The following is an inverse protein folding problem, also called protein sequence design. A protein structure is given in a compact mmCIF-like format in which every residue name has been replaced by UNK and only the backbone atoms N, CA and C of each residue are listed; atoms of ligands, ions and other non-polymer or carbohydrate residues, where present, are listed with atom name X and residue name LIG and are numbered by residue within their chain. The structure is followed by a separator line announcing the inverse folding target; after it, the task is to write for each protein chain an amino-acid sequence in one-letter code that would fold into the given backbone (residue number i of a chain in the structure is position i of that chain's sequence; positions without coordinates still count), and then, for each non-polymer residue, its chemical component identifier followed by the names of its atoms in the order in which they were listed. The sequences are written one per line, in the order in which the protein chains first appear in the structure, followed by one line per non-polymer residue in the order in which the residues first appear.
data_IF_561980325058
#
_entry.id   IF_561980325058
#
_cell.length_a   1.000
_cell.length_b   1.000
_cell.length_c   1.000
_cell.angle_alpha   90.00
_cell.angle_beta   90.00
_cell.angle_gamma   90.00
#
_symmetry.space_group_name_H-M   'P 1'
#
loop_
_entity.id
_entity.type
_entity.pdbx_description
1 polymer ?
#
# COMPACT_ATOMS: atom_id res chain seq x y z
N UNK A 1 -5.52 -13.83 -2.06
CA UNK A 1 -4.07 -13.83 -1.45
C UNK A 1 -3.65 -12.63 -0.42
N UNK A 2 -2.67 -12.84 0.57
CA UNK A 2 -2.38 -11.62 1.36
C UNK A 2 -1.48 -11.29 1.46
N UNK A 3 -1.27 -9.95 1.54
CA UNK A 3 -0.10 -9.13 1.19
C UNK A 3 0.20 -8.63 2.47
N UNK A 4 1.11 -8.39 3.13
CA UNK A 4 1.61 -7.60 4.30
C UNK A 4 2.17 -6.07 3.25
N UNK A 5 1.28 -5.07 3.71
CA UNK A 5 2.27 -3.57 3.44
C UNK A 5 2.87 -2.82 4.50
N UNK A 6 4.09 -2.75 4.24
CA UNK A 6 4.72 -1.52 4.84
C UNK A 6 4.51 0.20 4.60
N UNK A 7 4.02 1.34 5.07
CA UNK A 7 4.06 2.46 4.66
C UNK A 7 4.18 3.20 5.49
N UNK A 8 4.33 4.40 5.68
CA UNK A 8 4.47 5.68 6.02
C UNK A 8 3.57 6.44 5.54
N UNK A 9 2.76 7.36 6.87
CA UNK A 9 2.36 8.86 6.67
C UNK A 9 2.61 9.77 7.80
N UNK A 10 3.69 10.63 6.26
CA UNK A 10 4.48 11.81 6.35
C UNK A 10 3.29 13.00 6.51
N UNK A 11 3.60 13.68 7.16
CA UNK A 11 3.41 15.44 7.13
C UNK A 11 4.75 16.22 7.39
N UNK A 12 4.65 17.14 7.39
CA UNK A 12 6.10 18.51 7.72
C UNK A 12 6.78 18.13 8.45
N UNK A 13 6.54 17.56 9.57
CA UNK A 13 7.20 17.65 10.81
C UNK A 13 6.98 15.87 11.04
N UNK A 14 6.32 15.05 10.76
CA UNK A 14 6.18 13.62 11.25
C UNK A 14 6.04 13.28 10.38
N UNK A 15 6.88 11.67 10.61
CA UNK A 15 6.42 10.83 10.04
C UNK A 15 6.27 8.94 10.93
N UNK A 16 5.19 8.38 10.40
CA UNK A 16 4.69 7.35 11.46
C UNK A 16 4.86 6.33 10.69
N UNK A 17 5.62 4.94 10.43
CA UNK A 17 5.84 4.09 10.00
C UNK A 17 4.36 3.19 10.57
N UNK A 18 3.60 2.37 9.82
CA UNK A 18 2.64 1.87 9.71
C UNK A 18 2.55 0.71 8.70
N UNK A 19 1.96 -0.56 9.26
CA UNK A 19 1.63 -1.61 8.66
C UNK A 19 0.59 -1.79 8.47
N UNK A 20 -0.25 -2.89 7.22
CA UNK A 20 -1.42 -3.57 7.67
C UNK A 20 -1.20 -4.63 6.13
N UNK A 21 -2.04 -6.03 6.68
CA UNK A 21 -2.77 -6.84 5.62
C UNK A 21 -3.75 -6.38 4.58
N UNK A 22 -3.76 -6.73 3.27
CA UNK A 22 -4.43 -6.38 2.58
C UNK A 22 -4.34 -7.28 1.45
N UNK A 23 -5.58 -7.52 0.99
CA UNK A 23 -6.13 -8.79 0.17
C UNK A 23 -6.13 -8.50 -0.83
N UNK A 24 -4.83 -8.99 -1.61
CA UNK A 24 -4.92 -8.68 -3.07
C UNK A 24 -5.10 -9.90 -4.17
N UNK A 25 -5.38 -9.55 -5.26
CA UNK A 25 -5.34 -10.95 -6.23
C UNK A 25 -4.21 -10.83 -6.90
N UNK A 26 -3.85 -11.93 -6.62
CA UNK A 26 -2.41 -12.46 -7.50
C UNK A 26 -3.34 -13.78 -8.41
N UNK A 27 -2.74 -13.76 -9.75
CA UNK A 27 -2.76 -15.21 -10.45
C UNK A 27 -1.81 -16.38 -9.65
N UNK A 28 -1.69 -17.24 -9.79
CA UNK A 28 -0.48 -17.80 -10.05
C UNK A 28 0.69 -18.09 -10.59
N UNK A 29 0.76 -17.50 -11.75
CA UNK A 29 1.30 -16.78 -12.80
C UNK A 29 0.74 -15.81 -13.54
N UNK A 30 2.40 -14.71 -13.23
CA UNK A 30 2.20 -13.49 -14.18
C UNK A 30 2.86 -12.38 -14.96
N UNK A 31 2.57 -12.66 -16.29
CA UNK A 31 3.34 -12.04 -17.26
C UNK A 31 3.55 -10.73 -17.38
N UNK A 32 2.86 -10.07 -16.41
CA UNK A 32 2.42 -8.47 -16.47
C UNK A 32 3.03 -8.06 -15.41
N UNK A 33 3.26 -6.57 -15.00
CA UNK A 33 3.32 -6.25 -13.87
C UNK A 33 2.23 -6.49 -12.75
N UNK A 34 2.74 -6.90 -11.69
CA UNK A 34 2.42 -7.67 -10.58
C UNK A 34 0.82 -7.24 -10.39
N UNK A 35 -0.58 -8.22 -10.82
CA UNK A 35 -1.35 -7.15 -10.45
C UNK A 35 -1.34 -7.10 -8.87
N UNK A 36 -0.88 -7.60 -7.60
CA UNK A 36 -0.90 -6.82 -6.83
C UNK A 36 -0.38 -5.87 -6.59
N UNK A 37 0.76 -5.67 -6.80
CA UNK A 37 1.04 -3.51 -7.32
C UNK A 37 -0.26 -3.12 -7.70
N UNK A 38 -1.19 -3.57 -8.39
CA UNK A 38 -2.00 -2.21 -9.19
C UNK A 38 -3.27 -2.72 -7.85
N UNK A 39 -3.42 -3.24 -7.06
CA UNK A 39 -4.14 -3.72 -5.79
C UNK A 39 -3.71 -2.89 -4.78
N UNK A 40 -2.37 -3.16 -4.71
CA UNK A 40 -1.46 -1.95 -3.44
C UNK A 40 -1.80 -0.28 -3.72
N UNK A 41 -1.71 -0.18 -5.29
CA UNK A 41 -1.84 1.20 -5.58
C UNK A 41 -3.47 1.53 -5.25
N UNK A 42 -4.34 0.69 -5.94
CA UNK A 42 -5.68 0.92 -5.62
C UNK A 42 -6.30 1.05 -4.04
N UNK A 43 -5.72 0.61 -3.12
CA UNK A 43 -5.95 0.31 -1.68
C UNK A 43 -5.12 2.14 -1.05
N UNK A 44 -4.00 2.10 -1.70
CA UNK A 44 -3.40 3.17 -0.90
C UNK A 44 -4.05 4.78 -1.81
N UNK A 45 -4.23 4.66 -2.75
CA UNK A 45 -5.41 5.95 -2.97
C UNK A 45 -6.67 5.81 -2.62
N UNK A 46 -7.49 4.78 -1.82
CA UNK A 46 -8.64 4.64 -1.26
C UNK A 46 -8.05 5.59 0.42
N UNK A 47 -7.13 4.94 0.52
CA UNK A 47 -6.41 5.55 2.08
C UNK A 47 -6.13 6.86 1.93
N UNK A 48 -5.75 7.54 0.93
CA UNK A 48 -5.29 9.13 0.52
C UNK A 48 -6.51 9.69 0.89
N UNK A 49 -8.15 9.43 0.41
CA UNK A 49 -8.67 10.08 0.68
C UNK A 49 -9.23 10.37 2.41
N UNK A 50 -8.61 9.46 3.19
CA UNK A 50 -8.84 9.61 4.22
C UNK A 50 -7.81 10.04 5.01
N UNK A 51 -6.87 10.66 4.47
CA UNK A 51 -5.66 11.73 5.42
C UNK A 51 -6.07 12.38 4.78
N UNK A 52 -5.34 13.74 6.12
CA UNK A 52 -5.35 14.86 5.93
C UNK A 52 -4.59 15.98 4.82
N UNK A 53 -5.35 16.98 4.10
CA UNK A 53 -4.74 17.00 2.85
C UNK A 53 -2.94 17.48 3.23
N UNK A 54 -2.62 17.28 4.43
CA UNK A 54 -1.09 17.99 4.14
C UNK A 54 -0.66 16.78 4.66
N UNK A 55 -0.88 15.51 4.76
CA UNK A 55 -0.51 14.10 5.07
C UNK A 55 -0.07 13.16 3.66
N UNK A 56 0.86 12.74 3.10
CA UNK A 56 1.01 11.60 2.43
C UNK A 56 1.45 10.48 2.79
N UNK A 57 1.19 9.30 1.85
CA UNK A 57 0.97 8.29 2.00
C UNK A 57 2.22 7.65 1.39
N UNK A 58 3.06 7.06 1.87
CA UNK A 58 4.14 6.43 1.38
C UNK A 58 4.77 5.26 1.52
N UNK A 59 4.25 4.24 0.45
CA UNK A 59 4.36 2.67 0.69
C UNK A 59 6.17 2.35 0.61
N UNK A 60 6.76 1.58 1.30
CA UNK A 60 8.14 1.49 1.37
C UNK A 60 8.72 0.06 1.32
N UNK A 61 7.67 -0.65 1.43
CA UNK A 61 7.99 -2.04 1.16
C UNK A 61 6.18 -2.75 1.25
N UNK A 62 6.04 -4.18 0.12
CA UNK A 62 5.09 -5.26 0.40
C UNK A 62 5.91 -6.25 -0.05
N UNK A 63 5.24 -7.21 0.76
CA UNK A 63 5.64 -9.15 1.16
C UNK A 63 4.13 -9.52 0.67
N UNK A 64 4.46 -10.90 -0.23
CA UNK A 64 3.32 -11.86 -0.21
C UNK A 64 3.56 -12.68 0.91
N UNK A 65 2.20 -13.02 1.57
CA UNK A 65 2.08 -14.17 2.79
C UNK A 65 1.29 -15.04 1.67
#
# INVERSE_FOLDING_TARGET
MKTYVSYVIQDEKSHKHLSEVVTTQSPPYSYSADPQVQDIVQWADKKKKELKQEEDLIIVSMYKL
#
